data_IF_001653091347
#
_entry.id   IF_001653091347
#
_cell.length_a   1.000
_cell.length_b   1.000
_cell.length_c   1.000
_cell.angle_alpha   90.00
_cell.angle_beta   90.00
_cell.angle_gamma   90.00
#
_symmetry.space_group_name_H-M   'P 1'
#
loop_
_entity.id
_entity.type
_entity.pdbx_description
1 polymer ?
#
# COMPACT_ATOMS: atom_id res chain seq x y z
N UNK A 1 13.21 -46.72 -57.15
CA UNK A 1 12.36 -45.44 -57.12
C UNK A 1 11.98 -45.38 -55.27
N UNK A 2 13.52 -44.80 -54.46
CA UNK A 2 13.06 -44.66 -53.11
C UNK A 2 13.74 -43.54 -52.53
N UNK A 3 13.95 -42.72 -53.20
CA UNK A 3 14.56 -41.51 -52.30
C UNK A 3 14.16 -40.16 -52.04
N UNK A 4 12.32 -40.07 -52.80
CA UNK A 4 11.65 -39.01 -52.31
C UNK A 4 10.77 -38.94 -51.25
N UNK A 5 11.02 -39.88 -50.58
CA UNK A 5 10.09 -39.92 -49.25
C UNK A 5 10.78 -39.28 -47.92
N UNK A 6 11.90 -39.64 -47.97
CA UNK A 6 12.95 -39.21 -47.02
C UNK A 6 13.26 -37.33 -46.41
N UNK A 7 13.27 -36.86 -47.36
CA UNK A 7 13.10 -34.96 -47.48
C UNK A 7 11.77 -34.32 -46.48
N UNK A 8 10.52 -34.83 -46.95
CA UNK A 8 9.62 -34.09 -46.01
C UNK A 8 9.56 -34.26 -44.51
N UNK A 9 9.96 -35.64 -44.51
CA UNK A 9 10.06 -36.13 -43.19
C UNK A 9 11.14 -35.74 -42.19
N UNK A 10 12.20 -35.57 -43.10
CA UNK A 10 13.58 -34.58 -42.60
C UNK A 10 12.86 -33.27 -42.50
N UNK A 11 12.29 -32.41 -43.50
CA UNK A 11 11.71 -31.11 -42.73
C UNK A 11 10.95 -30.96 -41.69
N UNK A 12 10.21 -31.96 -41.52
CA UNK A 12 9.46 -32.18 -40.24
C UNK A 12 9.96 -32.46 -38.79
N UNK A 13 10.64 -33.47 -38.52
CA UNK A 13 11.74 -33.24 -37.87
C UNK A 13 12.20 -32.21 -37.31
N UNK A 14 12.91 -31.75 -37.98
CA UNK A 14 13.41 -30.26 -38.22
C UNK A 14 12.43 -29.20 -37.84
N UNK A 15 11.12 -28.80 -38.45
CA UNK A 15 10.07 -28.25 -37.52
C UNK A 15 10.00 -28.62 -36.27
N UNK A 16 9.31 -29.87 -36.03
CA UNK A 16 9.31 -29.96 -34.67
C UNK A 16 10.49 -30.32 -33.51
N UNK A 17 11.44 -29.63 -33.87
CA UNK A 17 12.74 -29.58 -32.97
C UNK A 17 12.93 -27.87 -33.14
N UNK A 18 12.74 -27.46 -34.05
CA UNK A 18 12.92 -25.65 -33.86
C UNK A 18 11.57 -24.92 -33.05
N UNK A 19 10.30 -26.01 -33.23
CA UNK A 19 9.62 -25.62 -32.11
C UNK A 19 9.55 -25.73 -31.00
N UNK A 20 9.86 -26.84 -30.40
CA UNK A 20 10.52 -27.24 -29.17
C UNK A 20 11.44 -26.60 -28.33
N UNK A 21 12.96 -25.83 -29.68
CA UNK A 21 13.24 -25.29 -29.22
C UNK A 21 12.80 -23.69 -28.49
N UNK A 22 12.37 -23.43 -29.63
CA UNK A 22 11.65 -22.33 -29.05
C UNK A 22 10.60 -22.05 -28.22
N UNK A 23 9.78 -22.82 -27.50
CA UNK A 23 8.78 -23.05 -26.97
C UNK A 23 9.68 -23.30 -25.70
N UNK A 24 10.46 -23.93 -25.69
CA UNK A 24 11.51 -24.16 -24.53
C UNK A 24 12.35 -23.05 -23.76
N UNK A 25 13.42 -22.08 -25.41
CA UNK A 25 13.77 -20.99 -25.12
C UNK A 25 12.78 -19.88 -24.13
N UNK A 26 10.99 -19.56 -25.20
CA UNK A 26 10.29 -18.64 -24.49
C UNK A 26 9.77 -19.20 -23.01
N UNK A 27 9.66 -20.53 -22.56
CA UNK A 27 9.16 -21.04 -21.05
C UNK A 27 10.59 -20.21 -20.47
N UNK A 28 12.07 -20.49 -20.63
CA UNK A 28 12.64 -20.36 -19.87
C UNK A 28 12.95 -18.78 -19.65
N UNK A 29 12.41 -17.64 -20.55
CA UNK A 29 12.83 -16.55 -20.51
C UNK A 29 11.42 -16.23 -20.13
N UNK A 30 10.42 -15.93 -20.03
CA UNK A 30 9.60 -16.14 -19.39
C UNK A 30 9.32 -16.04 -18.26
N UNK A 31 9.80 -17.59 -17.25
CA UNK A 31 9.68 -17.68 -16.05
C UNK A 31 11.22 -17.03 -15.19
N UNK A 32 12.07 -16.65 -16.16
CA UNK A 32 13.50 -15.61 -15.91
C UNK A 32 12.90 -13.95 -15.44
N UNK A 33 11.71 -13.58 -16.34
CA UNK A 33 11.33 -12.41 -16.26
C UNK A 33 10.15 -12.26 -15.07
N UNK A 34 9.53 -13.25 -14.97
CA UNK A 34 8.56 -13.36 -13.99
C UNK A 34 8.92 -13.46 -12.33
N UNK A 35 10.02 -13.97 -12.63
CA UNK A 35 11.17 -14.17 -11.45
C UNK A 35 12.12 -13.13 -11.40
N UNK A 36 12.51 -11.44 -11.90
CA UNK A 36 13.02 -11.13 -12.07
C UNK A 36 12.98 -9.85 -10.58
N UNK A 37 14.14 -9.68 -10.23
CA UNK A 37 14.46 -8.62 -9.18
C UNK A 37 13.33 -7.25 -9.57
N UNK A 38 13.35 -6.64 -10.40
CA UNK A 38 12.95 -5.75 -10.83
C UNK A 38 10.36 -6.10 -10.81
N UNK A 39 10.54 -7.27 -10.76
CA UNK A 39 8.98 -7.36 -10.89
C UNK A 39 8.64 -7.82 -9.68
N UNK A 40 9.03 -8.40 -8.55
CA UNK A 40 9.91 -8.47 -7.39
C UNK A 40 9.06 -7.03 -6.48
N UNK A 41 9.97 -6.20 -6.70
CA UNK A 41 10.03 -5.26 -6.30
C UNK A 41 9.24 -4.21 -7.09
N UNK A 42 8.51 -4.25 -8.06
CA UNK A 42 7.37 -3.68 -8.29
C UNK A 42 6.28 -3.85 -7.72
N UNK A 43 6.25 -5.46 -7.40
CA UNK A 43 5.17 -5.94 -6.51
C UNK A 43 4.91 -5.68 -5.56
N UNK A 44 5.74 -5.28 -4.51
CA UNK A 44 6.05 -4.73 -3.49
C UNK A 44 6.09 -3.58 -3.35
N UNK A 45 6.09 -2.55 -3.86
CA UNK A 45 5.90 -1.28 -3.88
C UNK A 45 4.48 -0.86 -4.27
N UNK A 46 3.91 -1.55 -5.15
CA UNK A 46 2.17 -1.64 -5.52
C UNK A 46 1.91 -1.91 -4.37
N UNK A 47 2.31 -3.18 -3.39
CA UNK A 47 1.65 -3.13 -2.21
C UNK A 47 1.84 -2.14 -1.08
N UNK A 48 2.97 -1.88 -0.74
CA UNK A 48 3.09 -0.91 0.31
C UNK A 48 2.76 0.29 -0.18
N UNK A 49 2.17 0.30 -1.77
CA UNK A 49 1.51 2.13 -2.21
C UNK A 49 0.15 1.66 -1.62
N UNK A 50 -0.98 1.02 -2.23
CA UNK A 50 -1.90 0.42 -1.59
C UNK A 50 -2.48 -0.02 -0.58
N UNK A 51 -1.80 -0.55 0.18
CA UNK A 51 -2.07 -0.33 1.90
C UNK A 51 -1.61 0.89 2.50
N UNK A 52 -0.31 1.76 2.14
CA UNK A 52 0.09 2.41 2.83
C UNK A 52 -1.26 3.55 2.61
N UNK A 53 -1.80 3.68 1.62
CA UNK A 53 -3.24 5.06 1.29
C UNK A 53 -4.24 4.12 1.98
N UNK A 54 -4.73 3.34 1.91
CA UNK A 54 -5.39 2.52 3.19
C UNK A 54 -5.83 3.14 4.54
N UNK A 55 -4.31 2.69 5.30
CA UNK A 55 -3.92 2.70 6.82
C UNK A 55 -4.21 4.33 6.77
N UNK A 56 -3.60 4.98 6.01
CA UNK A 56 -3.72 6.30 6.17
C UNK A 56 -5.21 7.31 5.70
N UNK A 57 -5.50 6.79 5.28
CA UNK A 57 -7.08 7.05 5.11
C UNK A 57 -7.72 6.68 6.13
N UNK A 58 -7.98 5.35 7.15
CA UNK A 58 -8.19 4.69 7.83
C UNK A 58 -7.85 5.70 9.65
N UNK A 59 -6.54 6.16 9.68
CA UNK A 59 -5.99 7.14 10.51
C UNK A 59 -6.64 8.47 10.55
N UNK A 60 -7.24 8.85 9.40
CA UNK A 60 -7.47 10.50 9.28
C UNK A 60 -8.96 9.79 9.47
N UNK A 61 -10.31 8.96 9.69
CA UNK A 61 -11.09 8.93 10.37
C UNK A 61 -11.51 8.38 11.37
N UNK A 62 -12.40 8.72 12.23
CA UNK A 62 -12.54 8.78 13.16
C UNK A 62 -13.71 9.38 13.51
N UNK A 63 -14.96 8.29 14.27
CA UNK A 63 -16.34 8.45 14.04
C UNK A 63 -16.57 8.62 16.24
N UNK A 64 -16.89 9.75 16.44
CA UNK A 64 -17.01 10.06 17.97
C UNK A 64 -17.82 8.83 18.86
N UNK A 65 -19.02 8.43 17.83
CA UNK A 65 -19.94 7.88 18.32
C UNK A 65 -19.65 5.95 18.31
N UNK A 66 -18.74 5.86 18.06
CA UNK A 66 -18.04 4.67 17.69
C UNK A 66 -16.17 4.78 18.30
N UNK A 67 -16.19 5.79 19.56
CA UNK A 67 -14.87 6.38 19.72
C UNK A 67 -13.97 5.32 19.89
N UNK A 68 -14.25 4.06 20.72
CA UNK A 68 -13.64 2.89 21.21
C UNK A 68 -13.29 1.78 20.31
N UNK A 69 -14.25 1.84 19.30
CA UNK A 69 -13.78 1.06 18.21
C UNK A 69 -12.83 1.48 17.16
N UNK A 70 -13.02 3.29 16.76
CA UNK A 70 -12.45 3.72 15.51
C UNK A 70 -10.71 3.46 16.53
N UNK A 71 -10.30 3.90 17.80
CA UNK A 71 -9.42 3.77 18.14
C UNK A 71 -8.81 2.44 18.35
N UNK A 72 -9.68 0.76 18.85
CA UNK A 72 -9.32 -0.02 18.28
C UNK A 72 -8.88 -0.26 16.35
N UNK A 73 -9.50 0.17 15.45
CA UNK A 73 -9.04 0.17 14.41
C UNK A 73 -7.79 1.08 13.67
N UNK A 74 -7.70 2.22 14.83
CA UNK A 74 -6.21 2.75 14.65
C UNK A 74 -5.08 2.07 15.16
N UNK A 75 -5.00 1.51 16.71
CA UNK A 75 -4.30 0.48 16.49
C UNK A 75 -4.18 -0.92 16.03
N UNK A 76 -5.19 -1.33 15.17
CA UNK A 76 -4.89 -2.39 14.47
C UNK A 76 -4.08 -2.26 12.90
N UNK A 77 -3.98 -0.50 12.59
CA UNK A 77 -3.14 -0.03 11.75
C UNK A 77 -2.50 0.50 12.19
N UNK A 78 -1.99 0.16 12.82
CA UNK A 78 -0.37 0.76 13.21
C UNK A 78 0.57 -0.30 14.40
N UNK A 79 1.93 0.23 14.24
CA UNK A 79 3.04 -0.79 14.87
C UNK A 79 4.18 0.14 15.11
N UNK A 80 4.77 -0.84 16.40
CA UNK A 80 6.00 0.09 17.21
C UNK A 80 5.72 1.64 17.66
N UNK A 81 6.56 2.85 17.27
CA UNK A 81 6.43 4.11 17.74
C UNK A 81 5.17 4.49 17.84
N UNK A 82 4.45 4.11 16.77
CA UNK A 82 2.78 5.11 16.36
C UNK A 82 1.68 4.44 17.53
N UNK A 83 1.95 3.27 16.92
CA UNK A 83 0.94 1.78 18.14
C UNK A 83 1.31 2.72 19.52
N UNK A 84 2.53 2.30 20.52
CA UNK A 84 2.89 2.91 21.47
C UNK A 84 1.91 4.12 22.44
N UNK A 85 1.93 5.08 20.88
CA UNK A 85 2.04 6.41 21.16
C UNK A 85 -0.29 6.68 21.43
N UNK A 86 -0.59 5.85 20.75
CA UNK A 86 -1.71 5.36 20.56
C UNK A 86 -2.43 4.52 21.52
N UNK A 87 -1.77 3.84 21.80
CA UNK A 87 -2.34 2.41 23.22
C UNK A 87 -2.00 3.40 24.62
N UNK A 88 -1.42 4.50 24.74
CA UNK A 88 -1.29 5.28 25.64
C UNK A 88 -2.35 6.29 25.63
N UNK A 89 -3.45 6.24 24.84
CA UNK A 89 -4.42 7.29 24.91
C UNK A 89 -5.08 7.27 25.94
N UNK A 90 -5.25 8.60 26.79
CA UNK A 90 -5.88 8.48 28.35
C UNK A 90 -7.43 8.83 28.08
N UNK A 91 -8.01 8.56 29.21
CA UNK A 91 -9.35 8.86 29.78
C UNK A 91 -9.89 10.16 29.76
N UNK A 92 -8.83 11.19 29.51
CA UNK A 92 -8.85 12.57 29.20
C UNK A 92 -9.18 13.17 27.54
N UNK A 93 -8.08 12.59 27.18
CA UNK A 93 -8.09 12.59 25.75
C UNK A 93 -8.96 11.93 25.03
N UNK A 94 -10.08 10.96 25.51
CA UNK A 94 -11.23 10.15 24.77
C UNK A 94 -12.41 10.86 25.14
N UNK A 95 -12.13 11.25 26.20
CA UNK A 95 -13.69 12.95 26.68
C UNK A 95 -13.46 14.19 26.02
N UNK A 96 -12.18 14.38 25.70
CA UNK A 96 -12.12 15.74 24.82
C UNK A 96 -12.61 15.44 23.34
N UNK A 97 -12.12 13.84 22.82
CA UNK A 97 -12.72 13.51 21.70
C UNK A 97 -14.12 13.30 21.21
N UNK A 98 -14.66 12.90 22.54
CA UNK A 98 -16.19 13.07 22.53
C UNK A 98 -16.96 13.87 23.00
N UNK A 99 -16.20 14.91 23.60
CA UNK A 99 -17.05 16.39 23.81
C UNK A 99 -17.12 17.28 22.30
N UNK A 100 -15.68 16.85 21.86
CA UNK A 100 -15.32 17.35 20.38
C UNK A 100 -16.58 17.42 19.33
N UNK A 101 -17.22 15.97 19.66
CA UNK A 101 -18.55 15.94 18.98
C UNK A 101 -18.40 15.96 17.54
N UNK A 102 -17.55 15.58 16.92
CA UNK A 102 -16.60 15.63 15.47
C UNK A 102 -16.38 14.03 14.99
N UNK A 103 -17.47 14.35 13.71
CA UNK A 103 -17.09 12.96 12.98
C UNK A 103 -16.05 13.00 11.56
N UNK A 104 -14.82 12.63 11.63
CA UNK A 104 -14.07 12.88 10.48
C UNK A 104 -14.08 11.63 9.88
N UNK A 105 -13.53 12.21 8.34
CA UNK A 105 -13.52 11.44 7.32
C UNK A 105 -12.60 11.73 6.36
N UNK A 106 -11.05 10.74 6.25
CA UNK A 106 -10.39 11.16 5.55
C UNK A 106 -10.03 10.22 4.31
N UNK A 107 -10.04 11.28 3.06
CA UNK A 107 -10.15 10.60 1.61
C UNK A 107 -8.09 10.68 1.03
N UNK A 108 -7.57 9.80 1.30
CA UNK A 108 -6.48 9.87 0.08
C UNK A 108 -6.51 10.50 -1.63
N UNK A 109 -6.47 11.64 -1.36
CA UNK A 109 -6.15 12.49 -3.01
C UNK A 109 -5.55 11.80 -4.18
N UNK A 110 -3.62 12.02 -3.92
CA UNK A 110 -2.84 11.65 -3.92
C UNK A 110 -1.71 10.90 -2.95
N UNK A 111 -1.26 9.94 -3.54
CA UNK A 111 0.05 9.18 -2.61
C UNK A 111 1.42 8.54 -3.18
N UNK A 112 2.31 9.06 -3.20
CA UNK A 112 3.61 7.79 -3.76
C UNK A 112 4.67 7.93 -2.53
N UNK A 113 4.98 6.55 -2.69
CA UNK A 113 6.16 5.77 -2.12
C UNK A 113 7.44 7.21 -2.66
N UNK A 114 8.19 7.78 -1.07
CA UNK A 114 9.74 8.26 -1.60
C UNK A 114 10.45 6.82 -1.01
N UNK A 115 10.52 6.44 -0.40
CA UNK A 115 11.31 5.17 -0.20
C UNK A 115 10.85 4.11 0.19
N UNK A 116 11.87 2.87 -0.57
CA UNK A 116 11.33 1.42 0.37
C UNK A 116 12.38 0.38 0.21
N UNK A 117 12.72 0.19 1.06
CA UNK A 117 13.51 -1.19 1.42
C UNK A 117 12.99 -2.50 1.92
N UNK A 118 13.05 -3.23 1.03
CA UNK A 118 12.27 -4.28 0.98
C UNK A 118 13.36 -5.71 1.86
N UNK A 119 14.22 -5.50 2.21
CA UNK A 119 14.94 -6.18 2.94
C UNK A 119 15.08 -5.78 4.70
N UNK A 120 14.64 -4.29 4.59
CA UNK A 120 14.42 -4.00 6.18
C UNK A 120 12.55 -4.32 6.43
N UNK A 121 11.99 -4.18 5.50
CA UNK A 121 10.85 -4.11 5.53
C UNK A 121 10.07 -2.72 5.34
N UNK A 122 10.92 -2.05 4.91
CA UNK A 122 10.42 -0.44 5.85
C UNK A 122 9.76 0.22 4.41
N UNK A 123 8.57 1.31 4.67
CA UNK A 123 8.59 2.62 3.08
C UNK A 123 8.04 3.32 4.06
N UNK A 124 8.46 4.05 3.41
CA UNK A 124 8.04 5.65 3.22
C UNK A 124 7.22 6.32 2.11
N UNK A 125 6.00 7.08 2.24
CA UNK A 125 4.72 7.24 1.61
C UNK A 125 4.95 8.94 1.73
N UNK A 126 4.37 9.78 1.14
CA UNK A 126 3.95 11.00 1.34
C UNK A 126 2.22 11.11 0.63
N UNK A 127 1.69 11.57 1.25
CA UNK A 127 0.20 11.69 1.12
C UNK A 127 0.01 12.69 0.82
N UNK A 128 -1.27 13.07 -0.11
CA UNK A 128 -2.29 14.37 0.04
C UNK A 128 -3.78 13.63 0.56
N UNK A 129 -4.44 14.86 1.81
CA UNK A 129 -5.46 13.82 2.24
C UNK A 129 -6.39 14.99 2.05
N UNK A 130 -7.44 14.80 2.22
CA UNK A 130 -8.55 15.54 2.52
C UNK A 130 -9.39 15.23 3.19
N UNK A 131 -9.32 15.82 4.37
CA UNK A 131 -10.35 15.51 5.56
C UNK A 131 -11.30 16.77 5.95
N UNK A 132 -12.74 15.55 5.93
CA UNK A 132 -13.88 16.33 6.17
C UNK A 132 -14.39 16.09 7.37
N UNK A 133 -14.72 17.25 8.19
CA UNK A 133 -14.99 17.38 9.60
C UNK A 133 -16.42 17.84 9.56
N UNK A 134 -17.29 16.61 10.42
CA UNK A 134 -18.62 16.81 10.39
C UNK A 134 -18.96 17.39 12.15
N UNK A 135 -19.29 18.87 12.51
CA UNK A 135 -19.65 18.66 13.86
C UNK A 135 -21.11 19.23 13.90
N UNK A 136 -22.23 18.38 14.65
CA UNK A 136 -23.59 18.81 15.02
C UNK A 136 -23.52 19.87 15.04
N UNK A 137 -24.95 20.84 14.76
CA UNK A 137 -24.94 22.19 14.68
C UNK A 137 -23.96 22.95 13.27
N UNK A 138 -22.93 22.53 12.80
CA UNK A 138 -21.78 23.16 12.32
C UNK A 138 -21.97 22.59 11.11
N UNK A 139 -21.85 23.86 9.91
CA UNK A 139 -21.83 23.42 8.49
C UNK A 139 -20.52 22.49 8.24
N UNK A 140 -20.88 21.73 7.52
CA UNK A 140 -19.15 21.01 7.39
C UNK A 140 -18.05 21.77 6.78
N UNK A 141 -16.78 21.24 7.22
CA UNK A 141 -15.39 21.82 7.26
C UNK A 141 -14.94 21.04 6.53
N UNK A 142 -14.06 21.04 5.34
CA UNK A 142 -13.37 20.53 4.74
C UNK A 142 -11.65 20.64 4.56
N UNK A 143 -10.78 20.31 4.74
CA UNK A 143 -9.40 20.48 4.74
C UNK A 143 -8.19 19.78 3.94
N UNK A 144 -7.70 20.00 3.54
CA UNK A 144 -5.78 19.13 2.60
C UNK A 144 -5.11 19.59 2.94
N UNK A 145 -4.12 18.23 4.18
CA UNK A 145 -3.57 17.90 4.63
C UNK A 145 -2.17 17.08 3.99
N UNK A 146 -0.93 17.31 4.06
CA UNK A 146 -0.14 16.59 3.57
C UNK A 146 0.32 16.15 4.48
N UNK A 147 0.67 14.32 4.52
CA UNK A 147 1.32 13.30 5.11
C UNK A 147 2.63 13.32 5.02
N UNK A 148 3.54 12.61 6.05
CA UNK A 148 4.70 11.79 5.56
C UNK A 148 3.85 10.46 6.58
N UNK A 149 4.19 9.38 5.89
CA UNK A 149 4.25 8.57 6.70
C UNK A 149 5.00 7.20 6.66
N UNK A 150 5.61 6.51 7.70
CA UNK A 150 6.24 5.19 7.77
C UNK A 150 5.14 3.65 7.72
N UNK A 151 5.49 3.30 6.98
CA UNK A 151 5.53 2.30 6.84
C UNK A 151 6.35 0.86 7.63
N UNK A 152 5.83 -0.20 7.79
CA UNK A 152 6.56 -1.20 8.55
C UNK A 152 5.49 -2.52 8.29
N UNK A 153 6.52 -3.15 7.39
CA UNK A 153 6.05 -5.01 6.99
C UNK A 153 5.76 -5.59 8.36
N UNK A 154 4.76 -6.29 8.05
CA UNK A 154 4.29 -7.10 10.06
C UNK A 154 4.28 -8.53 9.23
N UNK A 155 4.03 -9.65 9.96
CA UNK A 155 3.43 -10.85 9.86
C UNK A 155 1.37 -10.51 9.45
N UNK A 156 1.34 -9.50 9.55
CA UNK A 156 0.11 -9.31 9.14
C UNK A 156 -0.34 -8.45 7.55
N UNK A 157 0.72 -7.87 7.46
CA UNK A 157 0.97 -7.40 6.38
C UNK A 157 1.93 -5.98 6.51
N UNK A 158 1.51 -4.89 5.76
CA UNK A 158 1.93 -3.71 6.14
C UNK A 158 0.75 -2.81 6.91
N UNK A 159 2.00 -2.31 7.74
CA UNK A 159 1.02 -1.54 8.75
C UNK A 159 1.84 0.25 9.36
N UNK A 160 1.29 1.13 9.59
CA UNK A 160 1.81 2.29 9.91
C UNK A 160 2.71 2.30 11.15
N UNK A 161 4.30 2.80 10.81
CA UNK A 161 5.36 2.52 12.17
C UNK A 161 5.17 4.64 12.54
N UNK A 162 4.91 5.49 11.38
CA UNK A 162 4.86 6.89 11.71
C UNK A 162 3.50 7.69 10.99
N UNK A 163 3.10 8.88 11.44
CA UNK A 163 2.37 9.51 10.72
C UNK A 163 2.52 11.36 11.21
N UNK A 164 3.56 11.80 10.30
CA UNK A 164 3.42 13.36 10.56
C UNK A 164 2.64 14.12 9.86
N UNK A 165 2.08 15.36 10.27
CA UNK A 165 1.94 15.98 9.03
C UNK A 165 2.87 17.04 9.00
N UNK A 166 2.78 17.69 7.10
CA UNK A 166 4.14 18.24 6.89
C UNK A 166 3.14 19.30 6.67
N UNK A 167 3.85 20.69 7.36
CA UNK A 167 3.60 22.04 7.11
C UNK A 167 3.47 22.51 5.47
N UNK A 168 1.75 22.98 5.31
CA UNK A 168 1.90 23.61 4.32
C UNK A 168 2.29 25.05 3.91
N UNK A 169 3.63 24.85 3.33
CA UNK A 169 4.20 26.20 3.60
C UNK A 169 3.48 27.52 3.31
N UNK A 170 3.82 28.58 4.66
CA UNK A 170 2.90 29.68 4.09
C UNK A 170 4.02 30.50 3.41
N UNK A 171 3.56 31.05 2.25
CA UNK A 171 4.34 32.05 1.63
C UNK A 171 4.27 33.40 2.44
#
# INVERSE_FOLDING_TARGET
MAGKVRWPLRAAVVAVVATAAFAGWSGVTWYRTAHSEAVTYGTARDEALASGRELVARLCTLDYHRLDQGLAEWLDASTGPLRDRLAHTDEATKKTLTQGATVSTGKVLDAGLSELDEHAGTAKLLASVEITALKEGVAPSTKRNRFAAGLTRTESGWKLSALDELPVGAR
#
